data_IF_704656014215
#
_entry.id   IF_704656014215
#
_cell.length_a   1.000
_cell.length_b   1.000
_cell.length_c   1.000
_cell.angle_alpha   90.00
_cell.angle_beta   90.00
_cell.angle_gamma   90.00
#
_symmetry.space_group_name_H-M   'P 1'
#
loop_
_entity.id
_entity.type
_entity.pdbx_description
1 polymer ?
#
# COMPACT_ATOMS: atom_id res chain seq x y z
N UNK A 1 -2.39 0.54 -9.69
CA UNK A 1 -1.00 0.28 -9.34
C UNK A 1 0.26 -0.57 -9.68
N UNK A 2 1.49 0.12 -9.64
CA UNK A 2 2.55 -0.55 -10.27
C UNK A 2 3.05 -1.92 -9.75
N UNK A 3 3.96 -2.80 -10.67
CA UNK A 3 4.11 -3.77 -9.86
C UNK A 3 5.75 -3.95 -10.81
N UNK A 4 6.57 -3.83 -10.26
CA UNK A 4 7.91 -4.42 -10.54
C UNK A 4 8.52 -5.34 -10.07
N UNK A 5 9.02 -6.36 -11.09
CA UNK A 5 9.98 -7.64 -10.60
C UNK A 5 10.76 -7.70 -11.19
N UNK A 6 12.11 -7.75 -9.85
CA UNK A 6 13.15 -7.99 -9.79
C UNK A 6 13.88 -9.64 -10.10
N UNK A 7 15.21 -9.33 -10.87
CA UNK A 7 16.33 -10.89 -10.77
C UNK A 7 15.32 -11.47 -11.98
N UNK A 8 16.19 -12.32 -12.33
CA UNK A 8 16.37 -13.50 -13.19
C UNK A 8 15.75 -14.61 -12.24
N UNK A 9 14.52 -15.68 -12.60
CA UNK A 9 13.97 -16.78 -11.34
C UNK A 9 12.77 -16.77 -11.75
N UNK A 10 12.42 -17.63 -10.92
CA UNK A 10 10.52 -17.77 -10.34
C UNK A 10 10.66 -16.84 -9.58
N UNK A 11 9.52 -16.04 -9.42
CA UNK A 11 8.54 -15.19 -8.53
C UNK A 11 7.66 -15.58 -7.79
N UNK A 12 7.46 -15.39 -6.64
CA UNK A 12 6.50 -15.80 -5.79
C UNK A 12 4.84 -15.44 -6.72
N UNK A 13 3.80 -16.20 -6.24
CA UNK A 13 2.75 -16.21 -6.97
C UNK A 13 2.01 -14.96 -6.14
N UNK A 14 1.46 -13.79 -7.34
CA UNK A 14 1.04 -12.56 -6.31
C UNK A 14 0.25 -12.58 -7.10
N UNK A 15 -0.95 -11.54 -6.64
CA UNK A 15 -2.49 -10.70 -7.33
C UNK A 15 -2.37 -9.17 -6.44
N UNK A 16 -2.98 -8.23 -7.56
CA UNK A 16 -3.22 -7.16 -7.37
C UNK A 16 -4.92 -7.17 -7.97
N UNK A 17 -5.57 -6.54 -6.59
CA UNK A 17 -6.82 -6.04 -7.21
C UNK A 17 -7.20 -4.60 -6.00
N UNK A 18 -7.43 -4.07 -6.55
CA UNK A 18 -7.57 -2.51 -6.16
C UNK A 18 -6.42 -2.17 -5.59
N UNK A 19 -6.87 -1.91 -4.64
CA UNK A 19 -5.90 -1.86 -3.15
C UNK A 19 -5.36 -2.97 -2.52
N UNK A 20 -5.51 -4.13 -2.68
CA UNK A 20 -5.64 -5.40 -2.07
C UNK A 20 -3.95 -6.25 -2.95
N UNK A 21 -3.24 -6.60 -2.27
CA UNK A 21 -1.96 -7.20 -2.80
C UNK A 21 -1.85 -8.72 -1.95
N UNK A 22 -1.49 -9.56 -2.39
CA UNK A 22 -1.35 -10.94 -2.02
C UNK A 22 0.24 -11.39 -2.91
N UNK A 23 0.95 -11.80 -1.82
CA UNK A 23 1.91 -12.42 -2.01
C UNK A 23 2.77 -13.46 -1.23
N UNK A 24 2.64 -14.51 -2.12
CA UNK A 24 2.90 -16.32 -1.42
C UNK A 24 1.78 -16.38 -0.32
N UNK A 25 0.69 -15.53 -0.33
CA UNK A 25 -0.88 -15.73 0.24
C UNK A 25 -0.94 -14.73 1.63
N UNK A 26 -0.01 -13.87 1.90
CA UNK A 26 0.25 -12.80 2.16
C UNK A 26 -0.73 -11.13 1.96
N UNK A 27 -1.65 -11.29 2.43
CA UNK A 27 -2.46 -10.25 2.29
C UNK A 27 -2.56 -8.38 2.58
N UNK A 28 -1.85 -7.55 1.69
CA UNK A 28 -1.86 -6.07 2.48
C UNK A 28 -2.55 -6.05 1.65
N UNK A 29 -4.09 -4.74 2.60
CA UNK A 29 -4.82 -3.86 2.14
C UNK A 29 -4.58 -2.79 2.23
N UNK A 30 -3.91 -2.02 1.05
CA UNK A 30 -3.00 -0.88 0.79
C UNK A 30 -3.90 0.42 1.63
N UNK A 31 -5.52 0.31 1.64
CA UNK A 31 -5.86 1.35 1.91
C UNK A 31 -6.33 1.33 3.43
N UNK A 32 -6.09 0.13 3.97
CA UNK A 32 -6.34 -0.03 5.35
C UNK A 32 -5.43 0.68 5.87
N UNK A 33 -3.77 0.33 5.22
CA UNK A 33 -2.82 0.52 5.83
C UNK A 33 -2.29 1.78 5.50
N UNK A 34 -3.08 2.73 5.03
CA UNK A 34 -2.54 4.18 4.56
C UNK A 34 -2.51 5.19 5.53
N UNK A 35 -1.14 5.61 5.89
CA UNK A 35 -1.52 6.61 6.84
C UNK A 35 -0.94 8.17 6.31
N UNK A 36 -0.11 9.03 7.24
CA UNK A 36 0.00 11.15 6.70
C UNK A 36 1.23 10.30 6.70
N UNK A 37 1.88 9.47 7.17
CA UNK A 37 3.21 9.41 6.04
C UNK A 37 3.53 7.78 5.21
N UNK A 38 4.47 8.00 4.06
CA UNK A 38 4.92 6.85 3.47
C UNK A 38 4.79 5.49 4.19
N UNK A 39 4.15 4.35 3.90
CA UNK A 39 4.05 3.30 4.13
C UNK A 39 4.99 2.24 3.90
N UNK A 40 6.33 1.12 4.02
CA UNK A 40 6.93 0.32 2.53
C UNK A 40 6.31 -1.00 4.11
N UNK A 41 5.38 -2.22 3.39
CA UNK A 41 5.09 -3.31 3.69
C UNK A 41 6.14 -4.22 3.24
N UNK A 42 6.95 -4.34 3.91
CA UNK A 42 8.15 -6.07 3.60
C UNK A 42 7.18 -7.25 3.95
N UNK A 43 7.23 -8.05 2.78
CA UNK A 43 6.85 -9.14 2.63
C UNK A 43 8.47 -10.37 2.51
N UNK A 44 8.41 -11.31 3.55
CA UNK A 44 9.93 -11.67 3.35
C UNK A 44 9.57 -13.66 3.75
N UNK A 45 10.35 -14.65 3.28
CA UNK A 45 10.70 -15.45 3.96
C UNK A 45 11.37 -15.90 4.51
N UNK A 46 10.52 -16.69 6.21
CA UNK A 46 11.13 -16.56 7.11
C UNK A 46 10.85 -18.19 7.28
N UNK A 47 11.90 -19.12 7.64
CA UNK A 47 11.44 -20.30 7.75
C UNK A 47 10.96 -21.20 6.95
N UNK A 48 10.69 -20.84 5.36
CA UNK A 48 10.28 -21.29 4.52
C UNK A 48 8.07 -20.74 4.86
N UNK A 49 8.32 -19.87 5.46
CA UNK A 49 6.96 -19.10 5.47
C UNK A 49 6.64 -17.99 5.05
N UNK A 50 6.02 -17.33 4.08
CA UNK A 50 6.07 -15.95 3.87
C UNK A 50 5.21 -15.06 4.49
N UNK A 51 6.16 -13.87 5.09
CA UNK A 51 5.47 -13.11 6.53
C UNK A 51 5.69 -11.47 6.03
N UNK A 52 4.55 -10.40 7.09
CA UNK A 52 5.62 -9.06 7.02
C UNK A 52 6.32 -9.44 7.76
N UNK A 53 7.20 -8.41 7.10
CA UNK A 53 8.65 -8.21 8.39
C UNK A 53 9.52 -9.65 8.53
N UNK A 54 10.74 -8.99 9.17
CA UNK A 54 11.53 -10.11 9.98
C UNK A 54 13.09 -9.84 8.86
N UNK A 55 13.86 -11.34 9.48
CA UNK A 55 14.75 -11.36 8.53
C UNK A 55 14.86 -11.96 7.64
N UNK A 56 14.22 -12.65 7.30
CA UNK A 56 14.00 -13.45 6.10
C UNK A 56 14.62 -12.98 4.68
N UNK A 57 13.98 -13.78 3.45
CA UNK A 57 14.14 -13.27 2.30
C UNK A 57 13.39 -12.44 1.84
N UNK A 58 13.35 -11.32 1.22
CA UNK A 58 12.94 -10.59 0.66
C UNK A 58 12.26 -11.06 -0.63
N UNK A 59 10.47 -11.32 -0.36
CA UNK A 59 9.86 -11.39 -1.61
C UNK A 59 9.42 -10.80 -1.77
N UNK A 60 8.69 -9.60 -1.33
CA UNK A 60 8.10 -8.58 -1.64
C UNK A 60 8.25 -7.00 -0.99
N UNK A 61 7.55 -6.15 -1.58
CA UNK A 61 7.83 -4.58 -0.91
C UNK A 61 6.94 -4.20 -1.32
N UNK A 62 5.57 -3.82 -0.39
CA UNK A 62 4.67 -2.26 -0.91
C UNK A 62 4.80 -1.03 -0.26
N UNK A 63 4.69 -0.33 -1.07
CA UNK A 63 5.02 1.59 -0.75
C UNK A 63 4.00 1.89 -0.99
N UNK A 64 3.07 2.46 0.07
CA UNK A 64 2.10 2.77 0.28
C UNK A 64 2.02 4.26 0.26
N UNK A 65 2.00 4.85 -0.49
CA UNK A 65 1.63 7.05 -0.47
C UNK A 65 1.28 7.38 0.77
N UNK A 66 1.44 8.53 1.38
CA UNK A 66 0.75 9.06 2.18
C UNK A 66 -0.77 9.50 1.92
N UNK A 67 -1.39 9.37 2.94
CA UNK A 67 -2.86 10.09 2.77
C UNK A 67 -2.68 11.45 1.80
N UNK A 68 -3.95 12.19 1.07
CA UNK A 68 -4.09 13.03 0.88
C UNK A 68 -5.39 13.62 1.48
N UNK A 69 -5.71 14.78 1.31
CA UNK A 69 -6.58 15.44 1.42
C UNK A 69 -7.36 16.60 0.92
N UNK A 70 -8.66 16.09 0.76
CA UNK A 70 -9.57 16.87 0.16
C UNK A 70 -10.19 18.06 0.85
N UNK A 71 -9.88 20.14 0.42
CA UNK A 71 -10.54 20.42 1.28
C UNK A 71 -12.42 20.83 0.78
N UNK A 72 -12.87 20.85 1.82
CA UNK A 72 -14.21 20.92 1.82
C UNK A 72 -14.85 22.40 1.85
N UNK A 73 -15.00 22.80 0.84
CA UNK A 73 -15.93 24.67 0.78
C UNK A 73 -16.93 24.39 2.49
N UNK A 74 -16.45 25.36 2.85
CA UNK A 74 -17.69 25.87 4.01
C UNK A 74 -19.21 25.90 3.41
N UNK A 75 -20.50 24.91 4.12
CA UNK A 75 -21.68 25.11 3.34
C UNK A 75 -22.33 26.47 3.94
N UNK A 76 -22.30 27.46 2.75
CA UNK A 76 -23.53 28.37 2.94
C UNK A 76 -24.09 28.55 4.03
N UNK A 77 -24.80 27.48 4.45
CA UNK A 77 -25.91 27.68 4.98
C UNK A 77 -25.40 28.01 6.41
N UNK A 78 -24.12 27.28 7.24
CA UNK A 78 -23.53 27.17 8.46
C UNK A 78 -23.50 28.86 9.03
N UNK A 79 -23.37 29.53 7.91
CA UNK A 79 -22.95 31.33 8.77
C UNK A 79 -21.27 31.41 8.43
N UNK A 80 -21.65 32.96 9.00
CA UNK A 80 -19.81 33.54 8.96
C UNK A 80 -18.70 32.59 9.46
N UNK A 81 -18.98 31.55 10.16
CA UNK A 81 -17.86 30.54 11.10
C UNK A 81 -17.62 29.52 10.06
N UNK A 82 -18.25 29.30 9.26
CA UNK A 82 -17.55 27.58 8.69
C UNK A 82 -16.45 27.66 8.86
N UNK A 83 -15.33 27.02 9.26
CA UNK A 83 -14.16 26.42 8.88
C UNK A 83 -14.42 25.62 8.01
N UNK A 84 -13.94 25.28 6.86
CA UNK A 84 -13.45 24.17 5.74
C UNK A 84 -12.87 23.00 6.51
N UNK A 85 -13.53 22.29 6.18
CA UNK A 85 -13.17 20.62 6.90
C UNK A 85 -11.93 19.82 5.82
N UNK A 86 -11.43 19.05 6.77
CA UNK A 86 -10.37 18.69 5.85
C UNK A 86 -10.45 16.92 5.47
N UNK A 87 -11.21 16.31 4.56
CA UNK A 87 -11.28 14.99 5.14
C UNK A 87 -10.09 14.17 4.19
N UNK A 88 -10.07 12.75 4.55
CA UNK A 88 -9.02 11.83 3.77
C UNK A 88 -9.24 11.65 2.57
N UNK A 89 -8.75 12.03 1.59
CA UNK A 89 -9.05 11.16 -0.04
C UNK A 89 -9.03 9.57 0.21
N UNK A 90 -10.04 9.02 -0.72
CA UNK A 90 -9.87 7.35 -0.61
C UNK A 90 -7.91 7.58 -1.49
N UNK A 91 -7.54 6.35 -1.02
CA UNK A 91 -6.22 6.14 -1.83
C UNK A 91 -6.45 5.74 -3.16
N UNK A 92 -5.55 6.50 -4.31
CA UNK A 92 -5.39 6.15 -5.30
C UNK A 92 -4.84 5.17 -5.64
N UNK A 93 -4.94 3.33 -6.22
CA UNK A 93 -4.20 2.73 -6.22
C UNK A 93 -3.28 2.63 -7.12
N UNK A 94 -3.25 3.48 -8.61
CA UNK A 94 -1.86 3.66 -9.03
C UNK A 94 -0.84 4.35 -8.29
N UNK A 95 -0.91 5.14 -7.37
CA UNK A 95 0.39 5.70 -6.37
C UNK A 95 0.50 4.37 -5.39
N UNK A 96 0.23 3.48 -5.54
CA UNK A 96 1.05 2.00 -4.79
C UNK A 96 2.03 1.64 -5.75
N UNK A 97 3.75 1.19 -5.29
CA UNK A 97 4.16 0.48 -5.54
C UNK A 97 4.43 -1.28 -5.10
N UNK A 98 4.66 -1.79 -5.88
CA UNK A 98 5.06 -3.47 -5.49
C UNK A 98 5.89 -3.69 -5.97
N UNK A 99 7.19 -4.18 -5.12
CA UNK A 99 8.39 -4.38 -5.55
C UNK A 99 8.19 -5.92 -5.67
N UNK A 100 8.23 -6.94 -6.67
CA UNK A 100 8.34 -8.19 -6.46
C UNK A 100 10.12 -9.04 -6.37
N UNK A 101 10.32 -9.73 -5.70
CA UNK A 101 11.50 -10.64 -5.63
C UNK A 101 11.58 -11.94 -6.17
N UNK A 102 12.33 -12.52 -7.08
CA UNK A 102 12.69 -14.06 -7.10
C UNK A 102 12.89 -14.68 -5.96
N UNK A 103 11.68 -15.76 -5.66
CA UNK A 103 12.08 -16.90 -4.98
C UNK A 103 13.54 -17.83 -5.06
N UNK A 104 14.68 -17.84 -4.42
CA UNK A 104 15.69 -18.72 -4.70
C UNK A 104 15.73 -19.28 -5.77
#
# INVERSE_FOLDING_TARGET
MQVITLGAGPHPDFSVSAALVTVAGVAIDAAARQTDQQEIIDIRLVDGVAQEGGSGYQLASVRIPPRRYVETEPDPAEGEEATGSREPAALDPHHVAVTIWPTV
#
